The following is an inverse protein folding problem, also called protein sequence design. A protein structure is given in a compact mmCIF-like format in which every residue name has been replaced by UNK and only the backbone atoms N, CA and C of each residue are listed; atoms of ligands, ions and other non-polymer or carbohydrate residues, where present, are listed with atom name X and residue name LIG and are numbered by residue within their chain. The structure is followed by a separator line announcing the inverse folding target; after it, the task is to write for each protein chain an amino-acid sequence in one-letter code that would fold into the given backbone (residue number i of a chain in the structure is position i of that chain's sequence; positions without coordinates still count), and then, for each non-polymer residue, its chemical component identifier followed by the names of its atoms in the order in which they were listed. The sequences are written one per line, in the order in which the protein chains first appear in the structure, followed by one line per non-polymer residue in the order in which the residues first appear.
data_IF_063941846815
#
_entry.id   IF_063941846815
#
_cell.length_a   1.000
_cell.length_b   1.000
_cell.length_c   1.000
_cell.angle_alpha   90.00
_cell.angle_beta   90.00
_cell.angle_gamma   90.00
#
_symmetry.space_group_name_H-M   'P 1'
#
loop_
_entity.id
_entity.type
_entity.pdbx_description
1 polymer ?
#
# COMPACT_ATOMS: atom_id res chain seq x y z
N UNK A 1 6.21 -13.31 20.79
CA UNK A 1 5.39 -11.91 20.00
C UNK A 1 5.18 -10.42 21.48
N UNK A 2 6.02 -10.18 21.84
CA UNK A 2 6.05 -8.81 22.72
C UNK A 2 5.06 -7.74 21.26
N UNK A 3 3.55 -7.83 22.33
CA UNK A 3 2.99 -6.90 21.55
C UNK A 3 3.87 -5.43 21.07
N UNK A 4 3.52 -4.66 19.97
CA UNK A 4 3.81 -3.34 19.61
C UNK A 4 3.59 -2.62 20.21
N UNK A 5 2.37 -2.48 21.43
CA UNK A 5 2.10 -1.92 21.81
C UNK A 5 2.56 -1.64 23.40
N UNK A 6 3.94 -2.61 23.33
CA UNK A 6 4.82 -2.58 24.34
C UNK A 6 5.85 -1.38 24.13
N UNK A 7 6.39 -0.92 23.20
CA UNK A 7 7.29 -0.62 22.52
C UNK A 7 7.32 0.82 22.37
N UNK A 8 8.41 1.58 23.07
CA UNK A 8 8.17 3.05 23.07
C UNK A 8 8.91 3.36 21.80
N UNK A 9 8.52 3.21 20.53
CA UNK A 9 8.99 3.99 19.79
C UNK A 9 8.71 5.77 19.37
N UNK A 10 9.84 6.32 19.59
CA UNK A 10 10.08 7.56 19.80
C UNK A 10 10.15 8.47 18.43
N UNK A 11 9.08 9.53 17.96
CA UNK A 11 8.89 10.13 16.97
C UNK A 11 9.61 11.47 17.07
N UNK A 12 10.47 11.75 16.39
CA UNK A 12 10.91 13.22 15.94
C UNK A 12 10.80 14.03 14.93
N UNK A 13 11.10 14.88 15.16
CA UNK A 13 11.09 16.26 13.56
C UNK A 13 12.54 15.49 13.09
N UNK A 14 13.15 15.87 12.00
CA UNK A 14 14.53 15.62 11.43
C UNK A 14 14.82 16.51 10.18
N UNK A 15 15.22 17.39 10.19
CA UNK A 15 15.30 18.40 9.36
C UNK A 15 16.99 18.39 8.15
N UNK A 16 17.64 17.27 8.43
CA UNK A 16 18.83 17.38 8.03
C UNK A 16 18.80 16.84 6.52
N UNK A 17 17.45 16.26 6.13
CA UNK A 17 17.67 15.57 4.40
C UNK A 17 16.47 16.13 4.21
N UNK A 18 16.99 16.76 3.08
CA UNK A 18 15.82 17.62 2.54
C UNK A 18 14.76 16.97 1.40
N UNK A 19 15.60 15.86 0.87
CA UNK A 19 14.77 14.88 -0.20
C UNK A 19 14.47 13.11 0.36
N UNK A 20 14.20 13.20 1.98
CA UNK A 20 14.23 11.96 2.98
C UNK A 20 12.32 12.44 3.36
N UNK A 21 11.94 12.03 3.60
CA UNK A 21 10.36 12.04 4.15
C UNK A 21 10.24 11.52 5.17
N UNK A 22 11.21 10.30 5.68
CA UNK A 22 11.16 9.67 6.75
C UNK A 22 12.60 8.60 7.07
N UNK A 23 12.54 7.99 8.10
CA UNK A 23 13.42 6.54 8.58
C UNK A 23 12.94 6.46 9.98
N UNK A 24 13.85 5.00 9.60
CA UNK A 24 13.78 4.38 11.08
C UNK A 24 15.16 3.95 11.64
N UNK A 25 15.51 3.85 12.81
CA UNK A 25 16.51 3.56 13.61
C UNK A 25 16.14 3.18 14.88
N UNK A 26 17.42 2.37 14.98
CA UNK A 26 17.71 1.98 16.56
C UNK A 26 19.07 2.21 16.89
N UNK A 27 18.94 3.29 18.13
CA UNK A 27 20.31 4.28 18.99
C UNK A 27 20.19 3.78 20.12
N UNK A 28 21.37 3.38 21.12
CA UNK A 28 21.36 2.58 22.00
C UNK A 28 20.35 2.28 22.36
N UNK A 29 20.16 1.13 22.01
CA UNK A 29 18.77 -0.16 22.29
C UNK A 29 17.48 1.25 22.00
N UNK A 30 17.03 2.08 22.12
CA UNK A 30 16.17 2.79 21.92
C UNK A 30 15.52 3.51 20.32
N UNK A 31 14.00 2.85 20.03
CA UNK A 31 13.43 2.89 18.79
C UNK A 31 13.19 4.27 18.44
N UNK A 32 13.43 5.20 17.30
CA UNK A 32 13.25 6.41 16.71
C UNK A 32 13.12 6.45 15.14
N UNK A 33 11.63 6.81 15.20
CA UNK A 33 11.06 7.31 13.89
C UNK A 33 11.01 8.55 13.38
N UNK A 34 12.07 9.41 12.66
CA UNK A 34 12.33 10.26 12.57
C UNK A 34 11.56 10.75 10.85
N UNK A 35 10.76 12.13 10.80
CA UNK A 35 9.70 12.83 10.01
C UNK A 35 10.30 14.02 9.40
N UNK A 36 10.68 14.55 8.12
CA UNK A 36 10.66 15.65 7.71
C UNK A 36 9.41 16.56 7.93
N UNK A 37 9.48 18.23 9.06
CA UNK A 37 8.87 18.45 9.41
C UNK A 37 8.23 19.43 8.20
N UNK A 38 8.97 19.03 6.94
CA UNK A 38 8.51 20.35 5.87
C UNK A 38 7.40 19.53 4.86
N UNK A 39 7.13 18.16 4.93
CA UNK A 39 6.32 17.23 4.11
C UNK A 39 4.62 17.54 4.79
N UNK A 40 3.89 17.87 3.58
CA UNK A 40 2.45 17.63 4.15
C UNK A 40 2.14 16.51 4.93
N UNK A 41 0.56 16.79 5.12
CA UNK A 41 0.07 15.91 6.26
C UNK A 41 -0.09 14.69 5.91
N UNK A 42 -0.44 14.93 3.81
CA UNK A 42 -0.58 12.81 3.58
C UNK A 42 1.15 12.32 3.27
N UNK A 43 1.77 12.73 3.17
CA UNK A 43 3.29 12.57 2.91
C UNK A 43 3.81 11.62 4.81
N UNK A 44 3.12 13.04 5.62
CA UNK A 44 3.37 12.47 6.87
C UNK A 44 2.75 11.30 7.35
N UNK A 45 1.89 11.52 7.17
CA UNK A 45 0.93 9.56 7.50
C UNK A 45 1.62 8.54 6.90
N UNK A 46 1.70 8.69 5.33
CA UNK A 46 2.41 7.73 4.50
C UNK A 46 3.81 7.33 4.62
N UNK A 47 4.55 8.38 5.49
CA UNK A 47 6.12 8.00 5.52
C UNK A 47 5.90 7.20 6.95
N UNK A 48 4.97 7.82 7.97
CA UNK A 48 5.17 7.21 9.19
C UNK A 48 4.33 5.94 9.38
N UNK A 49 3.67 5.55 8.33
CA UNK A 49 3.09 4.30 8.08
C UNK A 49 4.29 3.31 8.00
N UNK A 50 5.04 3.67 6.70
CA UNK A 50 6.14 3.10 6.00
C UNK A 50 7.23 2.58 7.42
N UNK A 51 7.73 3.79 7.89
CA UNK A 51 8.60 3.31 9.00
C UNK A 51 8.00 2.69 10.08
N UNK A 52 7.01 2.98 10.24
CA UNK A 52 6.04 1.82 11.68
C UNK A 52 6.43 0.26 10.82
N UNK A 53 6.31 0.17 9.70
CA UNK A 53 6.61 -1.23 9.15
C UNK A 53 7.90 -1.65 9.29
N UNK A 54 9.16 -0.64 9.19
CA UNK A 54 10.59 -0.88 8.84
C UNK A 54 10.56 -1.40 10.29
N UNK A 55 9.90 -0.86 11.48
CA UNK A 55 9.95 -0.76 12.73
C UNK A 55 9.55 -2.04 13.12
N UNK A 56 8.42 -2.84 13.03
CA UNK A 56 7.89 -3.71 12.99
C UNK A 56 8.88 -5.10 12.49
N UNK A 57 9.54 -4.85 11.25
CA UNK A 57 9.66 -6.24 10.37
C UNK A 57 11.24 -6.03 10.61
N UNK A 58 11.98 -4.79 10.45
CA UNK A 58 13.49 -5.10 10.13
C UNK A 58 14.50 -4.37 11.64
N UNK A 59 13.98 -3.90 12.76
CA UNK A 59 14.48 -4.18 13.96
C UNK A 59 15.93 -4.15 14.43
N UNK A 60 16.12 -5.46 13.94
CA UNK A 60 17.29 -5.89 14.42
C UNK A 60 18.27 -5.49 13.00
N UNK A 61 17.93 -5.37 11.86
CA UNK A 61 18.83 -4.94 11.06
C UNK A 61 19.36 -3.56 11.50
N UNK A 62 17.92 -2.58 11.87
CA UNK A 62 18.42 -1.37 11.79
C UNK A 62 19.25 -1.08 13.22
N UNK A 63 19.03 -2.30 14.42
CA UNK A 63 19.89 -2.26 15.44
C UNK A 63 21.27 -2.46 15.01
N UNK A 64 21.86 -3.41 14.21
CA UNK A 64 23.27 -3.66 13.69
C UNK A 64 24.12 -2.42 13.10
N UNK A 65 23.56 -1.43 12.99
CA UNK A 65 24.41 -0.21 12.49
C UNK A 65 24.39 0.26 10.78
N UNK A 66 23.64 -0.91 10.11
CA UNK A 66 23.68 -1.36 8.28
C UNK A 66 22.67 -0.33 8.23
N UNK A 67 21.68 -0.17 8.88
CA UNK A 67 20.41 0.76 8.40
C UNK A 67 20.68 2.57 7.40
N UNK A 68 22.13 2.80 8.24
CA UNK A 68 22.47 4.55 7.83
C UNK A 68 23.19 3.97 6.68
N UNK A 69 23.97 2.80 6.28
CA UNK A 69 24.93 2.69 4.80
C UNK A 69 24.03 2.36 3.88
N UNK A 70 22.94 2.12 4.24
CA UNK A 70 22.29 1.16 2.90
C UNK A 70 21.29 2.17 1.83
N UNK A 71 21.27 3.29 2.79
CA UNK A 71 20.82 4.24 2.00
C UNK A 71 21.19 4.42 0.45
N UNK A 72 22.41 4.06 0.42
CA UNK A 72 22.71 4.48 -0.97
C UNK A 72 23.47 3.83 -1.59
N UNK A 73 22.81 1.96 -1.26
CA UNK A 73 23.45 1.29 -2.01
C UNK A 73 21.85 0.23 -2.17
N UNK A 74 21.42 0.23 -3.31
CA UNK A 74 20.79 -0.41 -3.85
C UNK A 74 20.69 -2.36 -3.41
N UNK A 75 20.64 -2.88 -2.47
CA UNK A 75 20.80 -4.32 -2.14
C UNK A 75 19.32 -5.07 -2.45
N UNK A 76 19.48 -6.79 -3.22
CA UNK A 76 17.97 -7.11 -3.40
C UNK A 76 17.69 -7.34 -1.92
N UNK A 77 18.02 -7.04 -0.47
CA UNK A 77 17.85 -7.23 0.06
C UNK A 77 17.10 -6.11 0.89
N UNK A 78 17.29 -5.03 0.76
CA UNK A 78 16.77 -3.71 1.09
C UNK A 78 15.41 -3.63 0.29
N UNK A 79 15.05 -4.11 -1.07
CA UNK A 79 14.38 -3.88 -1.80
C UNK A 79 13.01 -5.12 -1.33
N UNK A 80 13.56 -6.05 -0.66
CA UNK A 80 12.21 -6.86 0.37
C UNK A 80 11.80 -6.24 1.55
N UNK A 81 13.07 -5.25 1.93
CA UNK A 81 12.30 -4.58 3.39
C UNK A 81 11.41 -3.69 2.67
N UNK A 82 12.06 -2.97 1.92
CA UNK A 82 11.07 -1.70 1.49
C UNK A 82 9.51 -2.30 0.76
N UNK A 83 9.31 -3.29 0.13
CA UNK A 83 8.51 -3.42 -0.22
C UNK A 83 7.14 -4.20 0.35
N UNK A 84 8.09 -4.91 1.95
CA UNK A 84 7.20 -5.58 3.13
C UNK A 84 6.98 -3.58 3.96
N UNK A 85 7.24 -3.01 4.27
CA UNK A 85 7.22 -1.96 4.51
C UNK A 85 5.95 -1.10 3.85
N UNK A 86 6.25 -0.86 2.45
CA UNK A 86 5.06 -0.66 1.67
C UNK A 86 3.70 -1.22 2.14
N UNK A 87 3.83 -2.39 2.37
CA UNK A 87 2.63 -3.49 1.80
C UNK A 87 2.17 -3.21 3.00
N UNK A 88 2.75 -3.07 4.61
CA UNK A 88 2.20 -2.67 5.71
C UNK A 88 1.56 -1.43 5.66
N UNK A 89 2.29 -0.47 5.32
CA UNK A 89 1.52 1.07 5.44
C UNK A 89 0.26 0.59 4.40
N UNK A 90 0.19 0.13 3.24
CA UNK A 90 -1.01 0.39 2.39
C UNK A 90 -1.83 -0.59 3.48
N UNK A 91 -1.81 -1.69 3.55
CA UNK A 91 -2.54 -2.29 4.70
C UNK A 91 -3.36 -1.37 5.97
N UNK A 92 -2.43 -0.81 6.42
CA UNK A 92 -2.57 0.26 7.46
C UNK A 92 -3.73 1.30 6.66
N UNK A 93 -3.06 1.96 6.26
CA UNK A 93 -3.80 2.93 5.60
C UNK A 93 -4.80 2.60 4.88
N UNK A 94 -5.26 1.26 3.53
CA UNK A 94 -6.54 1.65 3.52
C UNK A 94 -7.68 0.48 3.78
N UNK A 95 -8.46 0.43 3.61
CA UNK A 95 -9.20 -0.95 4.00
C UNK A 95 -9.67 -1.42 2.04
N UNK A 96 -9.77 -2.93 2.14
CA UNK A 96 -10.16 -3.25 0.88
C UNK A 96 -11.75 -2.63 0.04
N UNK A 97 -12.28 -2.23 1.53
CA UNK A 97 -13.31 -1.39 0.60
C UNK A 97 -13.20 0.29 -0.11
N UNK A 98 -12.29 0.67 1.27
CA UNK A 98 -11.32 2.15 0.00
C UNK A 98 -11.04 1.91 -1.41
N UNK A 99 -10.18 0.80 -1.88
CA UNK A 99 -9.89 0.62 -2.89
C UNK A 99 -10.70 0.08 -3.99
N UNK A 100 -11.76 -1.17 -3.67
CA UNK A 100 -12.78 -2.18 -4.37
C UNK A 100 -13.67 -1.15 -4.51
N UNK A 101 -14.41 -0.06 -3.76
CA UNK A 101 -15.68 0.12 -4.11
C UNK A 101 -15.30 1.24 -5.54
N UNK A 102 -14.59 2.12 -4.80
CA UNK A 102 -14.74 3.43 -6.08
C UNK A 102 -14.37 2.56 -7.68
N UNK A 103 -13.30 1.56 -7.33
CA UNK A 103 -13.08 0.99 -8.92
C UNK A 103 -13.57 -0.03 -9.32
N UNK A 104 -14.97 0.12 -8.52
CA UNK A 104 -16.33 -0.95 -9.20
C UNK A 104 -16.37 -2.39 -9.01
N UNK A 105 -15.17 -3.05 -8.40
CA UNK A 105 -14.97 -4.65 -8.27
C UNK A 105 -15.71 -4.98 -8.07
N UNK A 106 -17.28 -4.57 -6.93
CA UNK A 106 -18.21 -5.54 -6.53
C UNK A 106 -19.13 -5.44 -7.58
N UNK A 107 -19.53 -4.25 -8.20
CA UNK A 107 -20.47 -4.17 -9.29
C UNK A 107 -20.28 -5.19 -10.38
N UNK A 108 -19.04 -5.18 -11.24
CA UNK A 108 -18.41 -6.13 -11.70
C UNK A 108 -18.48 -7.51 -11.72
N UNK A 109 -18.59 -7.83 -10.29
CA UNK A 109 -18.30 -9.17 -9.95
C UNK A 109 -19.49 -9.64 -9.80
N UNK A 110 -20.71 -8.86 -9.61
CA UNK A 110 -21.89 -9.03 -9.25
C UNK A 110 -22.09 -9.58 -10.92
N UNK A 111 -22.12 -8.06 -11.49
CA UNK A 111 -22.60 -8.79 -12.68
C UNK A 111 -21.70 -9.87 -13.66
N UNK A 112 -20.49 -10.19 -13.52
CA UNK A 112 -20.10 -11.67 -14.07
C UNK A 112 -21.13 -12.68 -13.53
N UNK A 113 -21.19 -12.79 -11.92
CA UNK A 113 -21.89 -13.77 -11.27
C UNK A 113 -23.49 -14.14 -11.80
N UNK A 114 -24.32 -13.23 -12.20
CA UNK A 114 -25.58 -13.14 -13.13
C UNK A 114 -25.16 -13.49 -14.43
N UNK A 115 -24.10 -13.05 -15.18
CA UNK A 115 -23.77 -13.65 -16.35
C UNK A 115 -24.06 -15.09 -16.11
N UNK A 116 -22.82 -15.57 -15.21
CA UNK A 116 -22.26 -17.16 -15.32
C UNK A 116 -23.40 -18.08 -14.99
N UNK A 117 -24.36 -17.55 -14.17
CA UNK A 117 -26.14 -18.16 -13.89
C UNK A 117 -26.25 -18.18 -14.94
N UNK A 118 -26.65 -17.46 -15.69
CA UNK A 118 -27.33 -17.31 -16.76
C UNK A 118 -26.88 -18.11 -18.27
N UNK A 119 -25.70 -18.92 -18.20
CA UNK A 119 -24.91 -19.34 -19.26
C UNK A 119 -25.56 -21.05 -19.14
N UNK A 120 -25.87 -21.45 -20.33
CA UNK A 120 -26.09 -23.21 -20.46
C UNK A 120 -24.89 -23.98 -19.30
N UNK A 121 -25.24 -25.15 -18.54
CA UNK A 121 -23.90 -25.74 -18.06
C UNK A 121 -23.11 -26.63 -18.75
N UNK A 122 -23.68 -26.42 -20.39
CA UNK A 122 -22.69 -27.52 -21.06
C UNK A 122 -22.15 -26.16 -22.21
N UNK A 123 -21.90 -25.55 -21.85
CA UNK A 123 -21.38 -23.78 -22.80
C UNK A 123 -19.91 -23.91 -22.41
N UNK A 124 -19.19 -24.10 -23.99
CA UNK A 124 -17.61 -24.26 -23.93
C UNK A 124 -17.24 -22.96 -23.52
N UNK A 125 -16.33 -23.50 -22.80
CA UNK A 125 -14.53 -22.22 -22.50
C UNK A 125 -14.52 -20.95 -23.45
N UNK A 126 -14.50 -21.78 -24.90
CA UNK A 126 -14.65 -20.15 -25.65
C UNK A 126 -15.83 -19.41 -25.39
N UNK A 127 -16.77 -20.22 -25.76
CA UNK A 127 -18.28 -19.38 -25.52
C UNK A 127 -18.43 -18.57 -24.14
N UNK A 128 -17.76 -19.66 -23.04
CA UNK A 128 -17.90 -18.18 -21.99
C UNK A 128 -16.81 -17.17 -21.82
N UNK A 129 -15.92 -17.40 -22.50
CA UNK A 129 -14.88 -16.20 -22.25
C UNK A 129 -15.01 -14.92 -23.53
N UNK A 130 -15.73 -15.17 -24.89
CA UNK A 130 -16.41 -14.21 -25.20
C UNK A 130 -17.59 -13.63 -24.55
N UNK A 131 -18.57 -14.20 -23.57
CA UNK A 131 -19.61 -13.42 -22.75
C UNK A 131 -18.95 -12.66 -22.02
N UNK A 132 -17.39 -13.36 -21.26
CA UNK A 132 -16.64 -12.29 -20.35
C UNK A 132 -16.20 -10.86 -21.01
N UNK A 133 -15.18 -11.23 -22.03
CA UNK A 133 -15.32 -10.16 -22.76
C UNK A 133 -16.30 -8.74 -23.31
N UNK A 134 -17.45 -9.40 -23.98
CA UNK A 134 -18.44 -8.51 -23.64
C UNK A 134 -18.95 -8.04 -22.22
N UNK A 135 -19.39 -8.56 -21.23
CA UNK A 135 -19.58 -8.28 -20.20
C UNK A 135 -18.28 -7.06 -19.65
N UNK A 136 -17.23 -7.08 -19.91
CA UNK A 136 -16.38 -6.32 -19.66
C UNK A 136 -16.27 -5.16 -20.59
N UNK A 137 -16.67 -5.50 -21.55
CA UNK A 137 -16.66 -4.11 -22.38
C UNK A 137 -17.72 -2.86 -21.97
N UNK A 138 -19.30 -3.72 -21.92
CA UNK A 138 -20.50 -3.01 -21.16
C UNK A 138 -19.89 -2.29 -20.49
N UNK A 139 -19.08 -3.25 -19.04
CA UNK A 139 -18.91 -2.71 -17.81
C UNK A 139 -17.88 -1.69 -18.07
N UNK A 140 -17.30 -1.88 -18.25
CA UNK A 140 -16.21 -0.16 -18.77
C UNK A 140 -17.26 0.79 -19.91
N UNK A 141 -18.04 0.58 -20.93
CA UNK A 141 -18.80 1.54 -21.24
C UNK A 141 -19.55 2.57 -20.17
N UNK A 142 -20.16 1.44 -19.57
CA UNK A 142 -20.86 1.89 -18.73
C UNK A 142 -21.16 2.66 -17.11
N UNK A 143 -19.94 1.85 -16.70
CA UNK A 143 -19.15 2.66 -15.75
C UNK A 143 -17.81 3.75 -15.71
N UNK A 144 -18.04 4.65 -17.06
CA UNK A 144 -17.02 5.52 -17.37
C UNK A 144 -17.44 6.38 -15.84
N UNK A 145 -16.36 6.18 -15.08
CA UNK A 145 -16.44 7.02 -13.73
C UNK A 145 -15.55 6.56 -12.56
N UNK A 146 -14.90 5.38 -12.78
CA UNK A 146 -14.40 4.83 -11.46
C UNK A 146 -13.17 5.85 -11.16
N UNK A 147 -13.04 5.51 -10.21
CA UNK A 147 -11.77 7.13 -9.77
C UNK A 147 -10.52 5.99 -9.97
N UNK A 148 -9.91 7.26 -10.09
CA UNK A 148 -8.25 7.07 -10.94
C UNK A 148 -7.62 6.62 -9.20
N UNK A 149 -6.57 6.15 -9.57
CA UNK A 149 -5.92 5.38 -8.57
C UNK A 149 -5.03 6.99 -7.97
N UNK A 150 -4.79 8.61 -8.20
CA UNK A 150 -5.06 9.42 -7.91
C UNK A 150 -5.70 9.67 -6.79
N UNK A 151 -7.32 9.75 -7.22
CA UNK A 151 -8.50 10.04 -6.83
C UNK A 151 -8.53 9.30 -5.71
N UNK A 152 -8.32 8.53 -5.38
CA UNK A 152 -8.37 7.17 -4.56
C UNK A 152 -7.40 7.67 -3.30
N UNK A 153 -5.84 8.30 -3.82
CA UNK A 153 -5.05 8.39 -3.11
C UNK A 153 -5.48 9.82 -2.39
N UNK A 154 -5.98 10.85 -3.08
CA UNK A 154 -6.62 11.83 -2.49
C UNK A 154 -7.72 12.10 -1.69
N UNK A 155 -9.15 11.35 -1.87
CA UNK A 155 -9.75 11.09 -0.74
C UNK A 155 -9.07 10.40 0.44
N UNK A 156 -8.48 8.90 0.63
CA UNK A 156 -7.72 8.77 1.66
C UNK A 156 -6.86 9.55 2.33
N UNK A 157 -5.88 10.82 1.46
CA UNK A 157 -5.14 11.57 2.41
C UNK A 157 -3.82 10.76 2.28
N UNK A 158 -3.40 9.85 1.48
CA UNK A 158 -2.25 8.84 1.35
C UNK A 158 -1.26 9.26 0.04
N UNK A 159 0.02 8.76 0.05
CA UNK A 159 0.19 8.81 -1.53
C UNK A 159 0.00 7.96 -2.50
N UNK A 160 -0.14 8.19 -4.04
CA UNK A 160 -0.71 7.04 -4.52
C UNK A 160 0.14 5.87 -4.76
N UNK A 161 1.56 5.63 -4.61
CA UNK A 161 1.94 4.42 -4.53
C UNK A 161 1.54 3.50 -3.71
N UNK A 162 1.02 3.47 -2.60
CA UNK A 162 0.47 2.95 -1.15
C UNK A 162 -1.05 2.35 -2.25
N UNK A 163 -1.83 2.91 -3.09
CA UNK A 163 -2.85 2.38 -3.76
C UNK A 163 -2.35 1.39 -4.46
N UNK A 164 -1.26 1.30 -5.57
CA UNK A 164 -0.68 0.47 -5.93
C UNK A 164 -0.34 -0.90 -5.36
N UNK A 165 0.44 -0.75 -4.26
CA UNK A 165 0.43 -1.67 -3.70
C UNK A 165 -0.53 -2.41 -3.09
N UNK A 166 -1.69 -1.81 -2.53
CA UNK A 166 -3.02 -2.58 -1.98
C UNK A 166 -3.36 -3.05 -2.96
N UNK A 167 -3.68 -3.26 -4.86
CA UNK A 167 -4.00 -3.42 -5.88
C UNK A 167 -3.17 -5.08 -6.21
#
# INVERSE_FOLDING_TARGET
EASIAQRDIKIKDFRFFEELLGFYTVLLNCEYIGINPNCSKQQRRSALAHELGHAIFDRKHAASGQAFQDTYFYSLSNAKAERRANTFAAELLLSDDDVLKPIGFYEFNADRLQMEASLPTHCSSTYRALKYHELLQDFQYTHTGFATLEEIAQVAGIEKNFVDFKL
#
